data_IF_298684308346
#
_entry.id   IF_298684308346
#
_cell.length_a   1.000
_cell.length_b   1.000
_cell.length_c   1.000
_cell.angle_alpha   90.00
_cell.angle_beta   90.00
_cell.angle_gamma   90.00
#
_symmetry.space_group_name_H-M   'P 1'
#
loop_
_entity.id
_entity.type
_entity.pdbx_description
1 polymer ?
#
# COMPACT_ATOMS: atom_id res chain seq x y z
N UNK A 1 -24.42 -68.82 -22.52
CA UNK A 1 -23.84 -67.64 -21.35
C UNK A 1 -23.50 -67.09 -21.76
N UNK A 2 -24.49 -65.57 -21.20
CA UNK A 2 -24.36 -64.34 -21.74
C UNK A 2 -23.55 -63.69 -20.30
N UNK A 3 -22.40 -63.45 -20.56
CA UNK A 3 -21.53 -62.04 -19.39
C UNK A 3 -22.03 -60.48 -19.39
N UNK A 4 -23.27 -60.71 -18.72
CA UNK A 4 -23.15 -59.04 -18.45
C UNK A 4 -22.41 -58.03 -17.93
N UNK A 5 -21.10 -57.87 -18.84
CA UNK A 5 -20.37 -56.52 -18.33
C UNK A 5 -21.03 -55.52 -17.14
N UNK A 6 -20.93 -55.40 -15.75
CA UNK A 6 -21.97 -53.78 -15.32
C UNK A 6 -20.39 -52.75 -15.33
N UNK A 7 -20.92 -52.21 -15.81
CA UNK A 7 -20.33 -50.87 -15.89
C UNK A 7 -20.58 -49.87 -14.78
N UNK A 8 -19.80 -49.91 -13.99
CA UNK A 8 -19.80 -49.06 -12.45
C UNK A 8 -19.27 -47.71 -12.89
N UNK A 9 -20.07 -46.90 -12.86
CA UNK A 9 -19.95 -45.28 -13.54
C UNK A 9 -20.02 -44.78 -11.91
N UNK A 10 -17.99 -44.30 -11.53
CA UNK A 10 -17.68 -43.64 -10.45
C UNK A 10 -17.93 -42.36 -10.72
N UNK A 11 -19.14 -41.87 -10.13
CA UNK A 11 -19.91 -39.98 -9.77
C UNK A 11 -18.39 -39.31 -8.68
N UNK A 12 -17.79 -38.79 -9.47
CA UNK A 12 -16.70 -38.01 -8.59
C UNK A 12 -17.50 -36.85 -8.65
N UNK A 13 -18.20 -36.53 -6.87
CA UNK A 13 -19.25 -35.72 -7.12
C UNK A 13 -17.58 -34.23 -6.52
N UNK A 14 -17.55 -33.95 -6.86
CA UNK A 14 -16.70 -32.98 -6.58
C UNK A 14 -17.24 -31.50 -5.83
N UNK A 15 -17.17 -32.15 -4.43
CA UNK A 15 -17.37 -31.19 -3.41
C UNK A 15 -16.40 -29.44 -3.51
N UNK A 16 -17.63 -28.51 -4.24
CA UNK A 16 -16.77 -27.44 -3.85
C UNK A 16 -16.90 -27.16 -2.08
N UNK A 17 -16.27 -27.12 -1.38
CA UNK A 17 -16.01 -26.60 0.03
C UNK A 17 -16.04 -25.68 -0.37
N UNK A 18 -16.98 -24.47 0.11
CA UNK A 18 -17.21 -22.99 0.59
C UNK A 18 -15.95 -23.05 1.30
N UNK A 19 -15.12 -22.92 1.04
CA UNK A 19 -13.91 -22.08 2.46
C UNK A 19 -14.44 -21.35 3.35
N UNK A 20 -15.20 -21.21 4.31
CA UNK A 20 -15.63 -20.09 5.12
C UNK A 20 -13.59 -20.03 5.78
N UNK A 21 -13.74 -18.87 5.85
CA UNK A 21 -12.20 -18.40 6.60
C UNK A 21 -12.44 -18.94 7.75
N UNK A 22 -11.55 -19.84 8.42
CA UNK A 22 -11.74 -20.69 9.42
C UNK A 22 -10.25 -19.60 10.10
N UNK A 23 -11.22 -19.04 11.74
CA UNK A 23 -10.09 -18.92 12.49
C UNK A 23 -9.25 -20.03 12.88
N UNK A 24 -8.02 -19.59 13.25
CA UNK A 24 -7.67 -20.36 13.42
C UNK A 24 -6.78 -19.68 14.53
N UNK A 25 -5.78 -20.81 15.60
CA UNK A 25 -5.37 -20.31 17.04
C UNK A 25 -3.48 -20.37 17.49
N UNK A 26 -3.43 -19.34 18.16
CA UNK A 26 -2.22 -19.90 18.34
C UNK A 26 -1.87 -19.27 19.98
N UNK A 27 -0.99 -20.41 20.93
CA UNK A 27 -0.81 -20.25 21.89
C UNK A 27 0.15 -19.06 21.99
N UNK A 28 -0.03 -18.07 23.14
CA UNK A 28 1.18 -16.92 23.22
C UNK A 28 0.97 -17.18 24.81
N UNK A 29 2.12 -17.08 25.45
CA UNK A 29 2.19 -17.03 26.86
C UNK A 29 1.05 -17.17 27.69
N UNK A 30 0.19 -18.26 27.36
CA UNK A 30 -0.37 -19.24 28.52
C UNK A 30 -2.05 -18.29 27.84
N UNK A 31 -1.73 -17.59 26.77
CA UNK A 31 -3.12 -17.13 25.93
C UNK A 31 -3.23 -17.30 24.55
N UNK A 32 -4.60 -17.64 24.70
CA UNK A 32 -5.02 -18.15 22.75
C UNK A 32 -5.25 -16.93 22.44
N UNK A 33 -4.29 -17.06 21.30
CA UNK A 33 -4.35 -15.84 20.04
C UNK A 33 -5.22 -16.54 19.02
N UNK A 34 -6.17 -15.44 18.11
CA UNK A 34 -6.93 -15.84 17.01
C UNK A 34 -6.46 -15.11 15.93
N UNK A 35 -6.19 -15.46 14.89
CA UNK A 35 -5.78 -15.46 13.64
C UNK A 35 -6.72 -15.65 11.91
N UNK A 36 -6.60 -14.85 10.88
CA UNK A 36 -7.09 -15.64 9.89
C UNK A 36 -5.66 -15.81 9.25
N UNK A 37 -5.57 -16.71 8.44
CA UNK A 37 -4.68 -17.10 7.66
C UNK A 37 -5.42 -17.22 5.69
N UNK A 38 -5.03 -16.27 4.78
CA UNK A 38 -5.60 -16.57 3.66
C UNK A 38 -4.20 -16.79 2.96
N UNK A 39 -4.33 -18.21 2.26
CA UNK A 39 -2.92 -18.27 1.25
C UNK A 39 -3.50 -18.12 -0.48
N UNK A 40 -2.55 -17.72 -1.25
CA UNK A 40 -3.27 -17.57 -2.44
C UNK A 40 -3.65 -18.32 -3.32
N UNK A 41 -4.66 -18.70 -3.99
CA UNK A 41 -4.83 -20.01 -4.99
C UNK A 41 -3.87 -20.44 -5.84
N UNK A 42 -2.86 -19.54 -5.95
CA UNK A 42 -1.46 -19.47 -7.48
C UNK A 42 -0.62 -19.77 -6.20
N UNK A 43 -0.34 -21.19 -5.49
CA UNK A 43 0.93 -20.97 -4.63
C UNK A 43 2.35 -21.16 -5.29
N UNK A 44 3.33 -20.25 -4.77
CA UNK A 44 4.93 -20.38 -5.26
C UNK A 44 5.60 -21.34 -4.17
N UNK A 45 6.47 -21.50 -4.65
CA UNK A 45 7.66 -22.39 -4.01
C UNK A 45 8.19 -21.30 -2.20
N UNK A 46 8.37 -19.43 -2.87
CA UNK A 46 8.58 -18.68 -1.72
C UNK A 46 7.26 -17.86 -1.78
N UNK A 47 6.91 -17.78 -1.07
CA UNK A 47 5.72 -16.43 -0.81
C UNK A 47 5.98 -15.27 0.18
N UNK A 48 5.82 -13.83 -0.41
CA UNK A 48 5.55 -12.80 0.49
C UNK A 48 4.67 -12.69 1.72
N UNK A 49 4.92 -12.60 2.81
CA UNK A 49 3.95 -12.39 4.03
C UNK A 49 3.54 -11.18 4.74
N UNK A 50 2.16 -10.92 4.69
CA UNK A 50 1.58 -9.80 5.17
C UNK A 50 0.52 -9.75 6.07
N UNK A 51 0.84 -9.03 6.92
CA UNK A 51 0.24 -8.62 8.08
C UNK A 51 -0.99 -7.69 8.03
N UNK A 52 -1.77 -7.81 8.10
CA UNK A 52 -2.94 -6.38 8.25
C UNK A 52 -2.98 -6.62 10.30
N UNK A 53 -2.92 -5.41 10.75
CA UNK A 53 -3.43 -5.00 11.96
C UNK A 53 -4.78 -4.61 11.41
N UNK A 54 -5.96 -4.71 12.37
CA UNK A 54 -7.11 -4.09 12.43
C UNK A 54 -7.38 -2.58 13.55
N UNK A 55 -8.32 -1.88 13.51
CA UNK A 55 -7.98 -0.89 14.02
C UNK A 55 -9.03 -0.66 15.63
N UNK A 56 -9.06 -0.11 16.50
CA UNK A 56 -9.37 -0.45 17.72
C UNK A 56 -11.17 -0.55 17.46
N UNK A 57 -11.69 -2.07 18.19
CA UNK A 57 -12.65 -2.38 18.44
C UNK A 57 -13.06 -3.56 17.53
N UNK A 58 -12.04 -3.40 16.47
CA UNK A 58 -12.48 -4.67 15.41
C UNK A 58 -12.50 -5.76 15.33
N UNK A 59 -13.02 -7.18 14.68
CA UNK A 59 -13.15 -8.17 14.56
C UNK A 59 -12.73 -8.95 13.36
N UNK A 60 -11.75 -9.31 13.18
CA UNK A 60 -11.48 -10.01 12.05
C UNK A 60 -12.21 -10.33 11.19
N UNK A 61 -13.29 -11.21 11.46
CA UNK A 61 -14.45 -12.20 10.32
C UNK A 61 -15.35 -10.50 9.84
N UNK A 62 -15.32 -9.55 10.84
CA UNK A 62 -15.93 -8.67 10.25
C UNK A 62 -15.19 -7.97 8.92
N UNK A 63 -14.36 -7.95 9.60
CA UNK A 63 -13.17 -7.18 8.76
C UNK A 63 -12.96 -8.37 7.05
N UNK A 64 -12.75 -9.81 6.97
CA UNK A 64 -13.13 -10.60 5.97
C UNK A 64 -13.49 -10.23 5.08
N UNK A 65 -14.85 -10.36 5.98
CA UNK A 65 -16.43 -9.48 4.89
C UNK A 65 -16.07 -8.53 4.11
N UNK A 66 -15.47 -6.97 4.56
CA UNK A 66 -15.46 -6.00 4.27
C UNK A 66 -14.18 -5.89 3.21
N UNK A 67 -13.18 -6.29 3.67
CA UNK A 67 -11.78 -6.28 3.09
C UNK A 67 -11.59 -7.34 1.96
N UNK A 68 -12.63 -8.55 1.94
CA UNK A 68 -12.18 -9.68 0.94
C UNK A 68 -10.45 -10.00 0.69
N UNK A 69 -10.09 -10.44 2.43
CA UNK A 69 -8.10 -10.54 2.33
C UNK A 69 -7.97 -11.77 1.21
N UNK A 70 -9.40 -13.07 1.60
CA UNK A 70 -9.06 -14.08 0.20
C UNK A 70 -8.79 -13.41 -1.32
N UNK A 71 -9.35 -11.99 -1.77
CA UNK A 71 -9.00 -11.30 -3.08
C UNK A 71 -7.96 -10.72 -2.95
N UNK A 72 -7.58 -10.80 -2.06
CA UNK A 72 -6.13 -9.46 -2.03
C UNK A 72 -5.37 -10.37 -2.29
N UNK A 73 -5.36 -11.62 -1.37
CA UNK A 73 -3.97 -12.22 -1.53
C UNK A 73 -3.70 -13.39 -2.43
N UNK A 74 -5.46 -13.65 -2.98
CA UNK A 74 -4.99 -14.10 -4.91
C UNK A 74 -4.55 -13.10 -6.18
N UNK A 75 -4.50 -11.70 -5.52
CA UNK A 75 -4.43 -10.65 -6.99
C UNK A 75 -2.72 -10.48 -6.17
N UNK A 76 -2.44 -10.30 -5.39
CA UNK A 76 -0.93 -10.01 -4.96
C UNK A 76 -0.32 -11.29 -5.05
N UNK A 77 -0.32 -12.56 -4.78
CA UNK A 77 0.04 -13.60 -4.30
C UNK A 77 0.33 -13.38 -2.99
N UNK A 78 -0.05 -12.97 -2.14
CA UNK A 78 0.22 -12.42 -0.63
C UNK A 78 0.18 -13.70 0.23
N UNK A 79 0.96 -14.36 1.66
CA UNK A 79 0.31 -14.95 2.30
C UNK A 79 0.11 -14.34 3.36
N UNK A 80 -1.55 -13.59 3.49
CA UNK A 80 -2.25 -12.47 4.17
C UNK A 80 -2.60 -13.27 5.72
N UNK A 81 -1.98 -12.81 6.52
CA UNK A 81 -2.30 -12.95 7.92
C UNK A 81 -3.11 -11.67 8.53
N UNK A 82 -4.09 -11.98 9.25
CA UNK A 82 -5.15 -11.11 10.08
C UNK A 82 -5.16 -11.73 11.47
N UNK A 83 -4.30 -11.41 12.56
CA UNK A 83 -4.50 -11.62 13.82
C UNK A 83 -5.11 -10.54 14.71
N UNK A 84 -5.76 -11.27 15.42
CA UNK A 84 -6.92 -10.79 16.48
C UNK A 84 -6.12 -9.96 17.67
N UNK A 85 -6.11 -8.51 18.05
CA UNK A 85 -6.03 -8.35 19.11
C UNK A 85 -6.45 -8.78 20.50
N UNK A 86 -6.01 -8.76 21.71
CA UNK A 86 -7.12 -9.22 22.66
C UNK A 86 -7.87 -8.28 23.07
N UNK A 87 -9.03 -8.15 23.79
CA UNK A 87 -10.25 -7.31 24.63
C UNK A 87 -9.36 -6.78 25.82
N UNK A 88 -9.44 -5.64 25.90
CA UNK A 88 -8.72 -4.75 27.06
C UNK A 88 -9.80 -3.76 26.77
N UNK A 89 -10.42 -3.46 28.32
CA UNK A 89 -11.21 -2.52 28.78
C UNK A 89 -12.56 -2.44 27.82
N UNK A 90 -13.15 -4.01 27.40
CA UNK A 90 -14.04 -3.54 26.55
C UNK A 90 -14.35 -3.70 25.01
N UNK A 91 -13.10 -3.39 24.62
CA UNK A 91 -12.79 -3.53 23.21
C UNK A 91 -11.43 -4.13 22.78
N UNK A 92 -11.47 -4.90 21.63
CA UNK A 92 -10.12 -5.33 21.12
C UNK A 92 -9.13 -4.09 20.97
N UNK A 93 -7.91 -4.10 21.06
CA UNK A 93 -7.12 -3.54 21.25
C UNK A 93 -5.85 -3.79 20.60
N UNK A 94 -4.63 -3.19 20.11
CA UNK A 94 -3.24 -3.46 19.98
C UNK A 94 -2.48 -3.20 21.40
N UNK A 95 -1.56 -3.36 22.01
CA UNK A 95 -0.84 -2.82 22.85
C UNK A 95 0.12 -1.91 22.34
N UNK A 96 -0.05 -0.74 21.50
CA UNK A 96 1.07 0.00 20.31
C UNK A 96 1.30 1.18 21.65
N UNK A 97 1.98 0.82 23.06
CA UNK A 97 1.90 1.75 23.67
C UNK A 97 1.51 2.87 24.20
N UNK A 98 0.31 3.26 24.16
CA UNK A 98 -0.75 4.17 24.17
C UNK A 98 -0.89 4.39 25.51
N UNK A 99 -1.59 2.82 26.16
CA UNK A 99 -1.22 2.62 27.13
C UNK A 99 -0.79 1.74 28.08
N UNK A 100 -0.77 1.93 29.63
CA UNK A 100 0.04 0.87 30.37
C UNK A 100 -0.84 -0.47 30.21
N UNK A 101 0.12 -1.64 29.50
CA UNK A 101 -0.67 -2.56 29.04
C UNK A 101 0.90 -3.56 29.15
N UNK A 102 -0.08 -5.00 29.93
CA UNK A 102 1.33 -6.12 30.39
C UNK A 102 0.97 -7.04 29.11
N UNK A 103 0.06 -7.09 27.69
CA UNK A 103 -0.31 -7.62 26.60
C UNK A 103 0.92 -7.30 26.04
N UNK A 104 1.83 -8.44 25.90
CA UNK A 104 2.77 -8.67 24.75
C UNK A 104 2.45 -9.10 23.11
N UNK A 105 2.14 -8.22 22.57
CA UNK A 105 1.35 -7.89 20.84
C UNK A 105 2.32 -8.36 20.26
N UNK A 106 3.51 -7.58 20.80
CA UNK A 106 4.84 -7.75 19.88
C UNK A 106 5.16 -8.58 19.41
N UNK A 107 5.29 -9.33 20.81
CA UNK A 107 6.13 -10.95 20.64
C UNK A 107 5.54 -11.52 20.37
N UNK A 108 4.02 -11.66 20.35
CA UNK A 108 3.24 -12.55 19.48
C UNK A 108 3.03 -13.10 18.09
N UNK A 109 2.83 -11.26 17.58
CA UNK A 109 3.10 -11.26 15.91
C UNK A 109 4.28 -11.95 15.42
N UNK A 110 5.14 -11.75 15.95
CA UNK A 110 6.86 -11.61 15.55
C UNK A 110 6.84 -13.66 15.84
N UNK A 111 6.47 -14.51 16.97
CA UNK A 111 6.35 -15.56 16.89
C UNK A 111 5.34 -16.40 16.26
N UNK A 112 3.94 -15.86 15.84
CA UNK A 112 3.65 -16.34 14.77
C UNK A 112 3.73 -16.02 13.35
N UNK A 113 4.94 -14.99 12.84
CA UNK A 113 5.80 -14.85 11.76
C UNK A 113 6.60 -16.41 11.65
N UNK A 114 7.19 -16.73 13.07
CA UNK A 114 8.35 -17.89 13.13
C UNK A 114 7.84 -19.05 13.06
N UNK A 115 6.59 -19.30 13.67
CA UNK A 115 5.57 -20.44 13.38
C UNK A 115 5.27 -21.01 12.06
N UNK A 116 4.36 -19.54 11.18
CA UNK A 116 3.94 -19.70 10.12
C UNK A 116 5.22 -20.02 8.96
N UNK A 117 5.94 -19.56 9.12
CA UNK A 117 7.65 -20.33 8.50
C UNK A 117 7.93 -20.95 8.31
N UNK A 118 7.71 -21.84 9.18
CA UNK A 118 7.70 -23.34 9.77
C UNK A 118 7.12 -24.11 8.67
N UNK A 119 6.03 -23.99 8.64
CA UNK A 119 4.53 -24.57 7.83
C UNK A 119 4.22 -24.56 6.76
N UNK A 120 4.16 -22.95 6.17
CA UNK A 120 3.99 -22.15 5.14
C UNK A 120 5.30 -22.05 3.99
N UNK A 121 5.02 -22.13 2.56
CA UNK A 121 6.07 -21.35 2.02
C UNK A 121 6.67 -19.62 2.27
N UNK A 122 6.69 -19.16 3.10
CA UNK A 122 7.25 -17.80 3.34
C UNK A 122 8.38 -17.75 2.93
N UNK A 123 8.84 -16.77 2.37
CA UNK A 123 9.65 -15.85 2.09
C UNK A 123 10.04 -14.77 2.91
N UNK A 124 11.13 -14.63 3.82
CA UNK A 124 11.70 -13.96 5.09
C UNK A 124 12.65 -13.12 4.44
N UNK A 125 12.77 -12.96 3.12
CA UNK A 125 13.16 -11.47 2.84
C UNK A 125 11.97 -10.72 2.42
N UNK A 126 10.87 -11.49 2.42
CA UNK A 126 9.52 -10.49 2.15
C UNK A 126 8.00 -10.33 3.09
N UNK A 127 9.02 -10.25 4.44
CA UNK A 127 7.58 -9.94 5.90
C UNK A 127 7.29 -8.57 5.51
N UNK A 128 5.75 -8.43 5.58
CA UNK A 128 5.33 -6.56 5.49
C UNK A 128 4.25 -6.73 6.47
N UNK A 129 4.27 -5.71 7.20
CA UNK A 129 3.42 -5.47 7.93
C UNK A 129 2.36 -4.08 7.36
N UNK A 130 1.34 -3.61 7.58
CA UNK A 130 0.16 -3.19 7.10
C UNK A 130 -0.85 -2.65 8.21
N UNK A 131 -1.30 -1.68 8.63
CA UNK A 131 -2.70 -2.04 9.57
C UNK A 131 -3.23 -0.36 9.59
N UNK A 132 -4.59 -0.46 9.97
CA UNK A 132 -5.68 0.57 9.80
C UNK A 132 -5.40 1.46 11.28
N UNK A 133 -5.63 2.57 11.45
CA UNK A 133 -5.71 3.59 12.59
C UNK A 133 -5.04 2.89 13.83
N UNK A 134 -5.41 2.26 15.19
CA UNK A 134 -4.66 1.07 16.15
C UNK A 134 -3.70 0.23 15.64
N UNK A 135 -4.32 -0.53 13.87
CA UNK A 135 -3.33 -1.10 13.24
C UNK A 135 -2.40 -0.50 12.97
N UNK A 136 -2.45 0.69 12.03
CA UNK A 136 -1.45 1.49 12.18
C UNK A 136 -0.12 2.01 12.92
N UNK A 137 -0.89 2.52 14.43
CA UNK A 137 -0.28 2.43 15.89
C UNK A 137 0.53 0.97 15.75
N UNK A 138 0.23 -0.07 15.52
CA UNK A 138 1.11 -1.37 16.09
C UNK A 138 1.83 -1.82 14.94
N UNK A 139 1.57 -1.31 13.63
CA UNK A 139 2.54 -1.27 12.75
C UNK A 139 4.01 -0.32 12.73
N UNK A 140 3.66 0.98 13.75
CA UNK A 140 5.18 1.59 13.74
C UNK A 140 5.88 0.97 14.67
N UNK A 141 5.03 0.52 15.85
CA UNK A 141 5.99 -0.07 17.01
C UNK A 141 6.33 -1.65 16.04
N UNK A 142 5.71 -2.44 15.67
CA UNK A 142 6.78 -3.34 15.25
C UNK A 142 8.00 -2.94 14.07
N UNK A 143 8.03 -1.99 13.14
CA UNK A 143 8.78 -1.47 12.56
C UNK A 143 9.67 -0.51 13.39
N UNK A 144 9.09 -0.20 14.59
CA UNK A 144 10.63 0.40 15.23
C UNK A 144 11.19 -0.91 16.24
N UNK A 145 10.30 -1.95 16.98
CA UNK A 145 10.87 -3.06 17.23
C UNK A 145 12.12 -4.08 16.97
N UNK A 146 11.16 -4.50 15.33
CA UNK A 146 11.65 -5.35 14.74
C UNK A 146 11.93 -4.92 13.30
N UNK A 147 12.55 -3.91 13.29
CA UNK A 147 12.82 -3.65 11.36
C UNK A 147 14.20 -4.02 10.90
N UNK A 148 14.79 -5.01 12.08
CA UNK A 148 15.61 -6.00 11.33
C UNK A 148 14.96 -7.23 10.52
N UNK A 149 13.93 -7.51 11.08
CA UNK A 149 13.47 -8.88 10.70
C UNK A 149 12.23 -8.16 9.04
N UNK A 150 11.79 -7.38 9.15
CA UNK A 150 10.63 -6.69 8.75
C UNK A 150 11.12 -5.77 7.14
N UNK A 151 10.81 -6.56 6.19
CA UNK A 151 11.36 -5.73 4.66
C UNK A 151 10.66 -4.50 4.68
N UNK A 152 9.05 -4.35 5.13
CA UNK A 152 8.48 -2.72 4.44
C UNK A 152 7.28 -2.63 5.46
N UNK A 153 7.02 -1.45 5.87
CA UNK A 153 5.91 -1.20 6.79
C UNK A 153 4.86 -0.33 5.82
N UNK A 154 3.85 -0.01 5.90
CA UNK A 154 2.50 0.74 5.25
C UNK A 154 1.54 0.94 6.22
N UNK A 155 2.14 1.80 7.36
CA UNK A 155 0.96 2.00 8.33
C UNK A 155 -0.26 3.20 7.91
N UNK A 156 -1.28 2.96 8.18
CA UNK A 156 -2.26 4.15 6.81
C UNK A 156 -3.10 4.60 8.53
N UNK A 157 -3.60 5.95 8.67
CA UNK A 157 -4.09 6.71 9.64
C UNK A 157 -3.52 5.90 11.09
N UNK A 158 -2.45 5.70 11.38
CA UNK A 158 -1.95 5.93 12.73
C UNK A 158 -0.95 6.72 12.86
N UNK A 159 -0.07 6.20 14.19
CA UNK A 159 1.03 7.25 14.52
C UNK A 159 1.87 6.78 15.31
N UNK A 160 3.46 7.56 15.60
CA UNK A 160 3.87 6.58 16.57
C UNK A 160 3.24 7.67 17.87
N UNK A 161 3.55 6.68 18.73
CA UNK A 161 3.22 7.46 20.35
C UNK A 161 4.23 7.99 21.14
N UNK A 162 3.80 9.03 21.75
CA UNK A 162 4.61 9.53 22.60
C UNK A 162 5.89 8.48 23.24
N UNK A 163 5.32 7.06 23.75
CA UNK A 163 6.48 6.15 24.23
C UNK A 163 7.39 5.90 23.15
N UNK A 164 6.30 5.14 22.26
CA UNK A 164 7.29 5.04 21.03
C UNK A 164 8.60 5.36 20.52
N UNK A 165 7.89 6.99 20.10
CA UNK A 165 8.90 7.85 19.79
C UNK A 165 10.44 7.94 20.39
N UNK A 166 10.15 8.02 21.76
CA UNK A 166 11.61 8.09 22.51
C UNK A 166 12.36 6.85 22.44
N UNK A 167 12.25 6.14 21.55
CA UNK A 167 12.88 4.57 20.78
C UNK A 167 13.63 5.08 20.10
N UNK A 168 14.89 4.23 19.47
CA UNK A 168 15.34 4.62 18.29
C UNK A 168 14.86 3.19 17.51
N UNK A 169 14.55 3.32 16.32
CA UNK A 169 14.54 1.85 15.66
C UNK A 169 15.77 0.66 15.33
N UNK A 170 15.79 -0.36 15.66
CA UNK A 170 16.32 -1.37 15.88
C UNK A 170 17.22 -1.42 14.09
N UNK A 171 16.49 -1.28 13.25
CA UNK A 171 17.09 -1.10 11.75
C UNK A 171 16.63 -0.13 11.21
N UNK A 172 16.53 0.71 9.88
CA UNK A 172 16.60 1.12 8.55
C UNK A 172 15.37 0.09 8.36
N UNK A 173 14.14 0.49 8.18
CA UNK A 173 13.13 -0.23 7.33
C UNK A 173 12.13 0.55 6.27
N UNK A 174 11.81 -0.05 5.23
CA UNK A 174 11.39 0.63 4.25
C UNK A 174 9.99 1.16 5.03
N UNK A 175 9.84 2.39 4.63
CA UNK A 175 8.24 2.72 5.21
C UNK A 175 7.22 3.77 4.12
N UNK A 176 6.05 3.49 4.49
CA UNK A 176 5.24 4.11 3.57
C UNK A 176 4.27 4.60 4.77
N UNK A 177 4.48 5.89 4.88
CA UNK A 177 3.19 6.09 5.99
C UNK A 177 1.87 7.13 4.78
N UNK A 178 0.81 6.75 5.36
CA UNK A 178 -0.63 7.19 4.50
C UNK A 178 -1.51 8.03 5.89
N UNK A 179 -1.85 9.04 5.42
CA UNK A 179 -2.02 9.75 6.34
C UNK A 179 -3.51 10.96 5.31
N UNK A 180 -4.75 11.02 6.31
CA UNK A 180 -5.67 12.23 5.62
C UNK A 180 -5.11 13.49 6.53
N UNK A 181 -5.17 14.35 5.39
CA UNK A 181 -5.17 15.81 6.54
C UNK A 181 -6.32 16.55 7.48
N UNK A 182 -7.43 15.86 7.11
CA UNK A 182 -8.79 16.07 7.84
C UNK A 182 -9.35 15.38 8.62
N UNK A 183 -8.46 14.17 9.07
CA UNK A 183 -9.03 12.87 9.88
C UNK A 183 -9.20 13.09 11.47
N UNK A 184 -10.73 13.09 11.49
CA UNK A 184 -11.20 14.00 12.68
C UNK A 184 -10.43 12.64 14.14
N UNK A 185 -10.82 11.22 13.83
CA UNK A 185 -10.48 10.43 14.36
C UNK A 185 -8.89 10.41 15.25
N UNK A 186 -7.89 9.70 13.76
CA UNK A 186 -6.87 9.76 14.55
C UNK A 186 -5.91 11.46 13.53
N UNK A 187 -5.48 12.33 14.23
CA UNK A 187 -5.86 14.20 13.64
C UNK A 187 -4.30 13.74 13.54
N UNK A 188 -3.96 14.50 11.75
CA UNK A 188 -2.58 14.84 11.74
C UNK A 188 -1.31 15.47 12.16
N UNK A 189 -1.86 16.30 13.51
CA UNK A 189 -1.53 16.93 13.84
C UNK A 189 -1.34 16.10 15.07
N UNK A 190 -1.32 14.82 15.52
CA UNK A 190 -1.46 14.23 16.72
C UNK A 190 -2.36 14.35 17.56
N UNK A 191 -3.25 14.76 17.16
CA UNK A 191 -4.93 15.17 18.36
C UNK A 191 -5.95 13.85 17.67
N UNK A 192 -6.78 14.46 18.46
CA UNK A 192 -8.16 13.70 18.33
C UNK A 192 -9.25 14.71 18.92
N UNK A 193 -10.30 14.59 18.25
CA UNK A 193 -11.49 15.06 18.00
C UNK A 193 -12.49 14.24 19.09
N UNK A 194 -12.15 12.85 19.25
CA UNK A 194 -13.01 12.27 20.31
C UNK A 194 -12.22 11.61 21.49
N UNK A 195 -11.05 11.19 21.27
CA UNK A 195 -9.99 10.79 22.63
C UNK A 195 -9.21 11.68 22.95
N UNK A 196 -9.93 13.18 22.76
CA UNK A 196 -9.04 14.11 23.64
C UNK A 196 -7.53 14.39 23.38
N UNK A 197 -6.68 15.19 23.91
CA UNK A 197 -5.73 15.85 23.32
C UNK A 197 -4.46 14.36 22.90
N UNK A 198 -3.56 14.53 21.68
CA UNK A 198 -2.51 14.14 21.88
C UNK A 198 -2.44 12.67 21.76
N UNK A 199 -2.53 11.60 21.07
CA UNK A 199 -2.51 10.54 20.48
C UNK A 199 -1.32 10.25 20.48
N UNK A 200 -0.45 10.85 20.31
CA UNK A 200 1.25 10.46 19.60
C UNK A 200 1.88 11.70 18.97
N UNK A 201 2.87 11.73 17.64
CA UNK A 201 3.76 12.35 17.32
C UNK A 201 2.75 12.87 16.15
N UNK A 202 2.72 14.01 15.67
CA UNK A 202 1.74 14.43 14.51
C UNK A 202 2.80 14.17 13.01
N UNK A 203 1.87 13.80 12.23
CA UNK A 203 2.64 13.08 10.87
C UNK A 203 3.87 13.56 10.42
N UNK A 204 4.17 15.30 10.37
CA UNK A 204 5.33 15.80 9.74
C UNK A 204 6.46 14.89 10.88
N UNK A 205 6.03 15.17 12.40
CA UNK A 205 7.41 14.98 12.96
C UNK A 205 7.40 13.35 12.69
N UNK A 206 6.46 12.41 12.84
CA UNK A 206 6.87 11.09 12.51
C UNK A 206 7.76 10.77 11.24
N UNK A 207 7.85 11.64 10.10
CA UNK A 207 8.40 12.11 8.56
C UNK A 207 9.79 11.72 9.03
N UNK A 208 9.74 12.58 9.66
CA UNK A 208 11.40 13.15 9.95
C UNK A 208 11.87 12.17 11.06
N UNK A 209 10.82 11.77 12.05
CA UNK A 209 11.69 10.41 12.92
C UNK A 209 11.94 9.49 12.17
N UNK A 210 11.24 8.83 10.87
CA UNK A 210 11.32 7.77 9.66
C UNK A 210 12.84 8.16 9.06
N UNK A 211 13.13 9.86 8.57
CA UNK A 211 14.15 10.08 8.16
C UNK A 211 14.97 9.73 8.53
N UNK A 212 15.39 10.20 9.92
CA UNK A 212 16.25 9.80 10.48
C UNK A 212 16.35 8.00 10.79
N UNK A 213 15.43 7.52 10.60
CA UNK A 213 15.96 5.86 10.95
C UNK A 213 16.72 5.73 10.45
N UNK A 214 16.44 6.22 8.95
CA UNK A 214 16.55 5.26 7.10
C UNK A 214 17.60 6.34 6.73
N UNK A 215 18.30 7.02 7.65
CA UNK A 215 19.42 7.86 7.21
C UNK A 215 18.90 9.00 6.03
N UNK A 216 17.65 9.21 5.41
CA UNK A 216 17.80 9.77 4.50
C UNK A 216 18.11 11.30 4.38
N UNK A 217 18.15 11.71 3.15
CA UNK A 217 19.02 13.01 2.99
C UNK A 217 18.47 13.69 1.70
N UNK A 218 19.04 14.84 1.69
CA UNK A 218 18.08 16.25 0.72
C UNK A 218 16.29 16.46 0.45
N UNK A 219 15.66 16.77 -0.40
CA UNK A 219 14.54 16.80 -0.49
C UNK A 219 13.89 15.89 -1.30
N UNK A 220 12.28 15.87 -0.56
CA UNK A 220 11.83 14.62 -1.32
C UNK A 220 11.43 14.54 -2.89
N UNK A 221 11.35 14.06 -3.78
CA UNK A 221 10.95 14.09 -4.47
C UNK A 221 9.55 13.94 -4.11
N UNK A 222 8.38 15.21 -5.29
CA UNK A 222 7.04 15.17 -5.15
C UNK A 222 6.49 14.84 -6.06
N UNK A 223 5.42 13.39 -6.07
CA UNK A 223 4.19 13.42 -7.09
C UNK A 223 2.91 13.64 -6.50
N UNK A 224 2.51 13.91 -7.64
CA UNK A 224 0.92 14.24 -7.25
C UNK A 224 0.21 13.40 -8.20
N UNK A 225 -0.41 12.24 -7.60
CA UNK A 225 -1.51 11.95 -8.49
C UNK A 225 -2.73 11.93 -9.00
N UNK A 226 -2.99 11.61 -10.40
CA UNK A 226 -3.83 12.45 -11.02
C UNK A 226 -5.46 12.21 -10.20
N UNK A 227 -5.90 13.35 -10.13
CA UNK A 227 -7.53 13.51 -10.01
C UNK A 227 -8.18 13.26 -10.97
N UNK A 228 -8.93 11.62 -10.63
CA UNK A 228 -10.22 11.39 -11.54
C UNK A 228 -11.35 11.17 -10.97
N UNK A 229 -11.39 11.56 -9.68
CA UNK A 229 -13.26 11.55 -9.40
C UNK A 229 -13.22 12.99 -8.98
N UNK A 230 -12.35 14.11 -8.92
CA UNK A 230 -13.04 15.31 -8.44
C UNK A 230 -14.10 15.18 -7.08
N UNK A 231 -13.17 14.44 -5.96
CA UNK A 231 -14.10 13.92 -5.09
C UNK A 231 -13.50 14.98 -3.88
N UNK A 232 -12.86 16.12 -3.93
CA UNK A 232 -12.10 17.11 -2.98
C UNK A 232 -10.86 16.14 -2.11
N UNK A 233 -10.59 15.19 -2.63
CA UNK A 233 -9.41 14.37 -2.35
C UNK A 233 -7.74 15.36 -3.06
N UNK A 234 -7.05 15.11 -2.84
CA UNK A 234 -5.72 15.29 -3.30
C UNK A 234 -4.56 14.36 -3.00
N UNK A 235 -3.94 13.30 -3.62
CA UNK A 235 -3.15 12.40 -3.37
C UNK A 235 -1.44 12.58 -3.55
N UNK A 236 -0.94 13.38 -2.52
CA UNK A 236 0.58 13.69 -2.70
C UNK A 236 1.34 12.43 -2.37
N UNK A 237 2.08 11.98 -3.14
CA UNK A 237 3.51 11.45 -2.55
C UNK A 237 4.63 12.08 -2.95
N UNK A 238 5.05 11.87 -1.18
CA UNK A 238 6.27 12.55 -0.66
C UNK A 238 7.57 11.39 -0.86
N UNK A 239 8.56 10.96 -1.44
CA UNK A 239 9.87 9.96 -1.77
C UNK A 239 10.88 10.28 -1.37
N UNK A 240 11.56 10.25 -0.11
CA UNK A 240 12.77 10.46 0.42
C UNK A 240 13.54 9.05 0.20
N UNK A 241 14.93 9.35 0.14
CA UNK A 241 16.34 8.44 0.05
C UNK A 241 16.73 8.56 0.94
N UNK A 242 17.34 7.21 1.19
CA UNK A 242 18.52 7.05 2.30
C UNK A 242 18.69 5.31 2.37
N UNK A 243 19.23 4.79 3.63
CA UNK A 243 19.09 3.52 3.20
C UNK A 243 17.92 2.70 3.31
N UNK A 244 17.16 2.67 3.32
CA UNK A 244 15.69 2.55 3.27
C UNK A 244 14.74 3.76 2.75
N UNK A 245 13.92 3.24 2.05
CA UNK A 245 12.97 4.55 1.38
C UNK A 245 11.85 4.85 2.18
N UNK A 246 12.27 6.11 2.71
CA UNK A 246 10.44 6.68 2.95
C UNK A 246 9.69 7.50 1.77
N UNK A 247 8.50 6.71 2.07
CA UNK A 247 7.29 7.33 1.05
C UNK A 247 6.16 8.06 2.15
N UNK A 248 5.90 9.14 1.78
CA UNK A 248 4.86 9.20 2.43
C UNK A 248 3.45 9.99 1.48
N UNK A 249 2.43 9.25 1.48
CA UNK A 249 1.31 9.44 0.56
C UNK A 249 -0.06 10.04 1.39
N UNK A 250 0.58 11.69 1.20
CA UNK A 250 -0.14 12.78 2.20
C UNK A 250 -1.40 12.92 1.10
N UNK A 251 -2.62 12.48 2.00
CA UNK A 251 -4.05 12.57 1.20
C UNK A 251 -5.01 13.77 1.77
N UNK A 252 -4.86 14.70 1.13
CA UNK A 252 -5.56 16.21 1.19
C UNK A 252 -6.84 16.14 1.10
N UNK A 253 -7.51 17.03 2.04
CA UNK A 253 -8.89 16.51 2.75
C UNK A 253 -9.23 15.18 2.82
N UNK A 254 -8.49 14.01 3.29
CA UNK A 254 -9.09 12.99 3.62
C UNK A 254 -9.15 12.99 4.81
N UNK A 255 -10.24 12.12 5.37
CA UNK A 255 -10.32 11.71 6.81
C UNK A 255 -10.02 10.67 6.89
N UNK A 256 -10.70 9.63 8.36
CA UNK A 256 -10.45 8.39 8.47
C UNK A 256 -11.12 7.59 7.91
N UNK A 257 -10.42 7.09 6.61
CA UNK A 257 -11.37 5.93 6.31
C UNK A 257 -9.95 4.91 5.09
N UNK A 258 -10.36 3.73 5.32
CA UNK A 258 -9.51 2.75 4.31
C UNK A 258 -9.92 2.71 2.45
N UNK A 259 -9.12 3.23 1.83
CA UNK A 259 -9.92 3.15 0.67
C UNK A 259 -9.50 2.01 0.01
N UNK A 260 -10.74 1.32 -0.57
CA UNK A 260 -10.31 -0.08 -1.17
C UNK A 260 -10.31 -0.48 -2.63
N UNK A 261 -11.41 0.27 -3.26
CA UNK A 261 -10.73 0.64 -4.57
C UNK A 261 -11.07 2.06 -5.39
N UNK A 262 -10.86 1.61 -6.58
CA UNK A 262 -10.39 2.92 -7.49
C UNK A 262 -11.78 3.41 -8.29
N UNK A 263 -12.87 2.65 -7.98
CA UNK A 263 -14.07 3.36 -8.74
C UNK A 263 -14.80 4.38 -7.64
N UNK A 264 -14.39 4.14 -6.45
CA UNK A 264 -14.94 5.27 -5.35
C UNK A 264 -13.88 6.71 -5.29
N UNK A 265 -12.64 6.26 -5.27
CA UNK A 265 -11.14 7.03 -5.22
C UNK A 265 -10.28 7.23 -6.23
N UNK A 266 -9.32 7.79 -6.22
CA UNK A 266 -8.66 7.51 -6.86
C UNK A 266 -7.38 6.83 -7.00
N UNK A 267 -7.41 6.06 -5.91
CA UNK A 267 -6.52 4.86 -5.75
C UNK A 267 -6.95 3.97 -4.52
N UNK A 268 -6.83 2.47 -4.71
CA UNK A 268 -6.82 1.68 -3.74
C UNK A 268 -5.96 1.35 -2.68
N UNK A 269 -5.82 1.55 -1.71
CA UNK A 269 -4.95 1.40 -0.78
C UNK A 269 -4.32 0.10 -0.45
N UNK A 270 -4.55 -1.36 -1.13
CA UNK A 270 -4.03 -2.24 -1.13
C UNK A 270 -2.53 -2.28 -2.26
N UNK A 271 -3.66 -1.38 -3.19
CA UNK A 271 -2.74 -1.57 -4.85
C UNK A 271 -1.23 -0.42 -4.66
N UNK A 272 -1.99 0.71 -4.03
CA UNK A 272 -0.81 1.60 -3.59
C UNK A 272 0.60 0.74 -2.59
N UNK A 273 0.27 0.01 -1.31
CA UNK A 273 0.80 -0.54 -0.56
C UNK A 273 1.45 -1.72 -1.39
N UNK A 274 0.64 -2.97 -2.31
CA UNK A 274 1.81 -3.42 -3.23
C UNK A 274 2.35 -3.10 -4.16
N UNK A 275 2.71 -1.88 -4.80
CA UNK A 275 3.26 -1.51 -5.52
C UNK A 275 4.83 -0.90 -4.48
N UNK A 276 4.51 -0.24 -3.48
CA UNK A 276 5.52 0.12 -2.46
C UNK A 276 6.11 -1.16 -2.14
N UNK A 277 5.35 -2.07 -1.42
CA UNK A 277 6.18 -3.53 -1.18
C UNK A 277 7.14 -4.48 -2.12
N UNK A 278 6.44 -3.65 -3.59
CA UNK A 278 7.19 -4.93 -4.59
C UNK A 278 8.43 -4.00 -5.25
N UNK A 279 8.22 -2.66 -4.94
CA UNK A 279 9.61 -1.92 -5.58
C UNK A 279 10.43 -2.16 -4.78
N UNK A 280 11.90 -2.63 -5.35
CA UNK A 280 13.13 -2.97 -4.38
C UNK A 280 13.39 -4.43 -4.48
N UNK A 281 12.55 -5.25 -4.40
CA UNK A 281 12.76 -6.46 -4.50
C UNK A 281 13.02 -6.90 -5.91
N UNK A 282 14.52 -7.68 -6.40
CA UNK A 282 14.80 -8.40 -7.21
C UNK A 282 14.05 -9.09 -8.12
N UNK A 283 13.49 -9.64 -7.11
CA UNK A 283 12.44 -11.01 -7.94
C UNK A 283 11.88 -10.56 -9.52
N UNK A 284 12.31 -10.55 -10.70
CA UNK A 284 12.23 -10.98 -11.91
C UNK A 284 10.87 -11.71 -12.21
N UNK A 285 9.78 -11.41 -11.39
CA UNK A 285 8.40 -12.11 -11.63
C UNK A 285 7.39 -11.28 -12.00
N UNK A 286 7.63 -11.38 -13.53
CA UNK A 286 7.17 -10.78 -14.45
C UNK A 286 5.71 -10.98 -14.27
N UNK A 287 4.98 -9.44 -13.67
CA UNK A 287 3.78 -8.95 -14.49
C UNK A 287 4.52 -7.84 -14.70
N UNK A 288 4.79 -7.75 -15.82
CA UNK A 288 5.32 -6.41 -16.84
C UNK A 288 3.97 -5.79 -16.26
N UNK A 289 3.82 -4.24 -15.20
CA UNK A 289 2.97 -3.16 -15.37
C UNK A 289 3.77 -2.82 -16.64
N UNK A 290 2.67 -2.92 -17.59
CA UNK A 290 3.44 -1.96 -18.77
C UNK A 290 3.87 -0.50 -17.93
N UNK A 291 4.80 -0.55 -17.84
CA UNK A 291 5.82 0.57 -17.53
C UNK A 291 5.44 2.17 -18.39
N UNK A 292 4.24 2.21 -18.52
CA UNK A 292 3.59 3.69 -19.30
C UNK A 292 5.13 4.24 -19.51
N UNK A 293 6.02 4.09 -20.09
CA UNK A 293 7.24 4.87 -20.83
C UNK A 293 7.31 6.63 -20.41
N UNK A 294 7.49 6.85 -19.49
CA UNK A 294 7.27 8.15 -19.04
C UNK A 294 7.71 9.20 -20.30
N UNK A 295 7.51 9.80 -20.77
CA UNK A 295 7.74 10.42 -21.91
C UNK A 295 8.78 11.98 -21.94
N UNK A 296 10.11 11.91 -21.92
CA UNK A 296 10.63 12.98 -21.83
C UNK A 296 10.51 13.68 -22.51
N UNK A 297 10.08 14.97 -22.25
CA UNK A 297 9.62 16.45 -23.02
C UNK A 297 10.08 17.36 -22.04
N UNK A 298 10.98 18.42 -23.20
CA UNK A 298 12.11 19.56 -23.44
C UNK A 298 12.04 20.89 -24.39
N UNK A 299 11.90 22.00 -24.11
CA UNK A 299 11.64 22.30 -22.76
C UNK A 299 10.63 22.20 -22.24
N UNK A 300 10.96 22.21 -20.91
CA UNK A 300 9.48 22.14 -20.16
C UNK A 300 9.43 22.67 -18.71
N UNK A 301 8.95 23.93 -18.38
CA UNK A 301 8.07 24.65 -19.40
C UNK A 301 8.19 24.84 -20.95
N UNK A 302 6.95 25.05 -21.67
CA UNK A 302 7.34 24.65 -23.01
C UNK A 302 6.87 26.40 -23.42
N UNK A 303 7.60 26.82 -24.51
CA UNK A 303 7.04 27.79 -24.83
C UNK A 303 7.06 28.62 -26.18
N UNK A 304 5.66 28.06 -26.85
CA UNK A 304 5.82 28.16 -28.38
C UNK A 304 6.01 26.30 -29.10
N UNK A 305 6.91 25.76 -28.21
CA UNK A 305 6.68 24.19 -28.89
C UNK A 305 7.70 23.60 -27.50
N UNK A 306 7.80 21.54 -27.61
CA UNK A 306 8.07 20.86 -26.97
C UNK A 306 8.77 20.36 -27.57
N UNK A 307 9.72 19.30 -27.48
CA UNK A 307 10.68 17.86 -28.05
C UNK A 307 9.94 16.60 -27.34
N UNK A 308 9.64 15.79 -27.78
CA UNK A 308 9.45 14.64 -27.66
C UNK A 308 10.02 13.42 -28.25
N UNK A 309 10.48 12.39 -26.93
CA UNK A 309 11.40 11.39 -27.79
C UNK A 309 10.90 10.11 -28.09
N UNK A 310 10.23 9.34 -28.95
CA UNK A 310 9.74 7.96 -29.18
C UNK A 310 10.61 6.75 -29.98
N UNK A 311 10.46 5.70 -29.34
CA UNK A 311 10.84 4.39 -30.01
C UNK A 311 11.37 3.94 -31.29
N UNK A 312 9.89 4.73 -31.75
CA UNK A 312 9.21 3.79 -33.16
C UNK A 312 8.49 4.91 -33.25
N UNK A 313 7.80 4.61 -34.64
CA UNK A 313 7.06 5.61 -35.14
C UNK A 313 5.09 5.40 -34.46
N UNK A 314 4.51 6.75 -34.32
CA UNK A 314 3.12 6.66 -33.40
C UNK A 314 2.42 7.28 -33.59
N UNK A 315 1.44 7.87 -32.83
CA UNK A 315 1.04 9.04 -32.78
C UNK A 315 1.17 9.68 -31.57
N UNK A 316 0.47 11.05 -30.72
CA UNK A 316 0.23 11.29 -29.82
C UNK A 316 -0.93 12.16 -29.52
N UNK A 317 -1.16 12.01 -28.68
CA UNK A 317 -3.19 13.27 -27.97
C UNK A 317 -2.25 14.22 -27.03
N UNK A 318 -2.74 15.31 -27.51
CA UNK A 318 -2.28 16.36 -26.32
C UNK A 318 -3.75 16.94 -25.95
N UNK A 319 -3.92 16.26 -24.09
CA UNK A 319 -5.04 16.38 -23.80
C UNK A 319 -4.97 17.32 -22.49
N UNK A 320 -6.02 18.19 -22.42
CA UNK A 320 -6.62 19.19 -21.31
C UNK A 320 -6.70 18.83 -19.83
N UNK A 321 -6.81 19.56 -19.05
CA UNK A 321 -7.06 19.40 -17.71
C UNK A 321 -8.36 18.76 -17.18
N UNK A 322 -9.29 19.32 -18.41
CA UNK A 322 -11.03 18.29 -18.71
C UNK A 322 -10.86 16.98 -19.33
N UNK A 323 -9.45 16.25 -19.69
CA UNK A 323 -9.39 15.05 -20.97
C UNK A 323 -9.82 15.24 -21.84
N UNK A 324 -9.96 16.39 -22.67
CA UNK A 324 -10.20 16.66 -23.98
C UNK A 324 -8.76 16.79 -25.07
N UNK A 325 -9.21 16.07 -25.70
CA UNK A 325 -7.83 16.09 -26.93
C UNK A 325 -7.98 17.11 -27.75
N UNK A 326 -6.87 18.02 -27.69
CA UNK A 326 -6.53 19.42 -27.80
C UNK A 326 -6.10 19.35 -29.21
N UNK A 327 -5.26 18.07 -29.59
CA UNK A 327 -4.04 18.12 -30.87
C UNK A 327 -3.72 17.04 -30.62
N UNK A 328 -3.25 16.27 -32.17
CA UNK A 328 -3.00 14.94 -32.08
C UNK A 328 -1.72 15.04 -33.06
N UNK A 329 -0.24 14.43 -32.88
CA UNK A 329 0.52 14.45 -33.70
C UNK A 329 1.14 13.66 -34.08
N UNK A 330 1.27 12.97 -35.38
CA UNK A 330 1.58 11.73 -36.04
C UNK A 330 3.54 11.93 -35.72
N UNK A 331 3.92 10.86 -35.22
CA UNK A 331 5.06 10.57 -34.44
C UNK A 331 6.21 9.76 -35.21
N UNK A 332 7.46 10.18 -35.50
CA UNK A 332 8.43 9.33 -35.59
C UNK A 332 9.77 9.15 -35.15
N UNK A 333 9.96 7.89 -35.23
CA UNK A 333 11.28 7.47 -34.93
C UNK A 333 12.23 8.26 -33.96
N UNK A 334 12.69 8.93 -33.15
CA UNK A 334 13.44 9.56 -32.42
C UNK A 334 12.68 10.85 -31.97
N UNK A 335 13.21 11.90 -32.25
CA UNK A 335 12.78 13.39 -31.34
C UNK A 335 11.74 13.92 -32.66
N UNK A 336 10.60 14.40 -32.10
CA UNK A 336 9.57 15.34 -32.68
C UNK A 336 9.36 16.25 -31.88
N UNK A 337 9.34 17.51 -32.65
CA UNK A 337 8.40 18.59 -32.07
C UNK A 337 7.02 18.62 -32.22
N UNK A 338 6.59 19.21 -30.50
CA UNK A 338 4.99 19.56 -30.53
C UNK A 338 4.80 21.20 -30.53
N UNK A 339 4.00 21.48 -31.58
CA UNK A 339 3.50 23.01 -31.28
C UNK A 339 2.81 23.16 -30.45
N UNK A 340 2.93 24.37 -29.50
CA UNK A 340 2.55 24.44 -28.16
C UNK A 340 2.02 25.85 -27.97
N UNK A 341 2.53 26.43 -29.51
CA UNK A 341 2.03 28.20 -29.91
C UNK A 341 0.50 28.55 -29.74
N UNK A 342 -0.37 27.72 -30.02
CA UNK A 342 -1.90 28.27 -30.23
C UNK A 342 -2.23 27.65 -28.78
N UNK A 343 -1.93 27.31 -28.10
CA UNK A 343 -2.40 26.72 -27.01
C UNK A 343 -2.56 27.83 -25.67
N UNK A 344 -3.30 28.03 -24.59
CA UNK A 344 -3.92 28.66 -23.78
C UNK A 344 -2.21 28.01 -22.79
N UNK A 345 -1.97 29.32 -21.50
CA UNK A 345 -0.99 28.86 -20.62
C UNK A 345 -1.64 27.58 -20.06
N UNK A 346 -1.07 26.82 -19.66
CA UNK A 346 -1.72 25.35 -18.38
C UNK A 346 -0.76 24.01 -18.29
N UNK A 347 -1.50 23.22 -17.98
CA UNK A 347 -1.00 22.10 -17.93
C UNK A 347 -1.62 21.28 -19.06
N UNK A 348 -0.90 20.49 -19.52
CA UNK A 348 -1.11 19.58 -20.71
C UNK A 348 -0.74 18.18 -20.73
N UNK A 349 -0.93 17.24 -20.64
CA UNK A 349 -0.87 15.23 -20.78
C UNK A 349 -0.40 15.42 -22.58
N UNK A 350 0.56 14.44 -22.50
CA UNK A 350 0.67 14.05 -23.81
C UNK A 350 1.00 12.59 -23.68
N UNK A 351 -0.23 11.84 -24.38
CA UNK A 351 -0.38 10.42 -24.38
C UNK A 351 0.15 9.75 -26.01
N UNK A 352 0.91 8.78 -25.79
CA UNK A 352 0.93 8.37 -26.96
C UNK A 352 -0.05 7.20 -27.11
N UNK A 353 -0.66 6.42 -28.34
CA UNK A 353 -0.96 5.00 -28.89
C UNK A 353 -0.99 4.08 -28.18
N UNK A 354 0.96 3.68 -27.47
CA UNK A 354 1.34 2.77 -26.61
C UNK A 354 0.89 2.78 -25.32
N UNK A 355 0.25 4.01 -24.75
CA UNK A 355 0.25 4.37 -23.28
C UNK A 355 1.24 5.32 -22.84
N UNK A 356 2.22 5.45 -23.31
CA UNK A 356 3.11 6.52 -22.34
C UNK A 356 2.67 7.85 -22.48
N UNK A 357 2.80 8.55 -20.93
CA UNK A 357 1.87 9.69 -20.59
C UNK A 357 3.32 10.27 -19.78
N UNK A 358 3.33 11.87 -20.43
CA UNK A 358 4.11 12.64 -20.25
C UNK A 358 2.68 13.93 -20.23
N UNK A 359 4.11 14.74 -18.91
CA UNK A 359 3.44 16.46 -18.79
C UNK A 359 3.80 17.80 -19.54
N UNK A 360 3.75 18.36 -19.65
CA UNK A 360 3.78 19.73 -20.22
C UNK A 360 3.30 21.01 -19.62
N UNK A 361 4.28 21.95 -19.14
CA UNK A 361 3.10 22.80 -19.00
C UNK A 361 4.00 23.87 -19.90
N UNK A 362 2.59 24.71 -20.52
CA UNK A 362 3.00 25.73 -21.45
C UNK A 362 2.67 27.11 -20.38
N UNK A 363 3.94 27.80 -21.74
CA UNK A 363 3.76 29.24 -21.03
C UNK A 363 4.39 30.14 -22.03
N UNK A 364 3.80 31.08 -21.78
CA UNK A 364 3.92 32.26 -23.34
C UNK A 364 4.94 33.53 -22.22
#
# INVERSE_FOLDING_TARGET
MNKKCFFLLFLLASLIATAHAQIQYFEWQGTQRQYLLKMPAQAKETMPIVYFLHGLGDNITRLDNEFHFQQVADEYGWIMVIPQALSQSGATMWNAAMMNSNIDDSGFLMALLDTLALHHPVNLDSVFFTGFSMGGFMTHRMAIEHGDRITACAPVSGLITHAMASHTAVAPVRMLHIHGTTDPVVGYDGGSQYFGSNLGLGVEAIIDYWKNANHCTGDPSIDTLPDLHNDGLLFVRYTYKGDEELQHLKVIGGNHTWFLNENQTDIAYFKEIHKFFTQGSNNNDGVAEATSASLRLWPNPASGQCTIEVGKDTHAELIDLQGRVVATYPLKEGANAIDTSGLPEGLYFIKTAEGAIGKVMVKK
#
